data_IF_975258949179
#
_entry.id   IF_975258949179
#
_cell.length_a   1.000
_cell.length_b   1.000
_cell.length_c   1.000
_cell.angle_alpha   90.00
_cell.angle_beta   90.00
_cell.angle_gamma   90.00
#
_symmetry.space_group_name_H-M   'P 1'
#
loop_
_entity.id
_entity.type
_entity.pdbx_description
1 polymer ?
#
# COMPACT_ATOMS: atom_id res chain seq x y z
N UNK A 1 11.26 -2.29 -11.80
CA UNK A 1 11.29 -2.14 -10.43
C UNK A 1 12.37 -2.94 -9.43
N UNK A 2 12.77 -3.06 -8.56
CA UNK A 2 13.36 -3.82 -7.38
C UNK A 2 12.50 -3.37 -6.06
N UNK A 3 11.51 -4.51 -5.72
CA UNK A 3 10.57 -4.07 -4.23
C UNK A 3 11.01 -4.34 -3.14
N UNK A 4 11.81 -3.07 -2.89
CA UNK A 4 12.40 -3.25 -1.36
C UNK A 4 11.91 -2.88 -0.30
N UNK A 5 11.53 -1.35 -0.60
CA UNK A 5 10.55 -1.04 0.24
C UNK A 5 9.67 -0.23 0.27
N UNK A 6 8.43 -0.48 0.80
CA UNK A 6 6.71 -0.23 0.90
C UNK A 6 6.21 0.45 1.85
N UNK A 7 5.94 1.56 1.57
CA UNK A 7 5.20 2.45 2.29
C UNK A 7 3.79 2.08 2.64
N UNK A 8 2.90 2.01 3.87
CA UNK A 8 1.71 1.72 3.99
C UNK A 8 1.02 2.87 4.55
N UNK A 9 -0.23 3.10 3.76
CA UNK A 9 -0.85 4.30 4.71
C UNK A 9 -2.43 3.94 4.76
N UNK A 10 -2.44 3.64 6.35
CA UNK A 10 -3.74 2.91 6.28
C UNK A 10 -4.85 4.25 6.85
N UNK A 11 -5.90 3.53 6.71
CA UNK A 11 -7.20 4.93 6.80
C UNK A 11 -7.20 5.10 8.33
N UNK A 12 -7.55 6.36 8.70
CA UNK A 12 -7.21 7.08 9.93
C UNK A 12 -8.60 6.17 10.72
N UNK A 13 -9.31 5.15 10.56
CA UNK A 13 -10.06 4.69 11.72
C UNK A 13 -9.97 3.76 12.34
N UNK A 14 -10.75 3.43 12.74
CA UNK A 14 -10.32 1.68 14.01
C UNK A 14 -10.79 0.91 13.55
N UNK A 15 -10.33 0.61 11.85
CA UNK A 15 -10.82 -0.52 11.07
C UNK A 15 -9.48 -1.39 11.48
N UNK A 16 -9.34 -2.91 12.22
CA UNK A 16 -8.74 -3.81 12.29
C UNK A 16 -7.88 -3.97 11.19
N UNK A 17 -6.62 -3.41 10.79
CA UNK A 17 -6.20 -3.93 9.78
C UNK A 17 -4.95 -4.67 10.51
N UNK A 18 -4.68 -5.44 9.56
CA UNK A 18 -4.45 -7.28 10.24
C UNK A 18 -2.54 -7.43 9.64
N UNK A 19 -1.85 -5.80 10.34
CA UNK A 19 -0.50 -5.38 10.02
C UNK A 19 0.32 -6.24 10.07
N UNK A 20 0.40 -7.09 11.39
CA UNK A 20 1.12 -8.10 11.60
C UNK A 20 1.13 -9.45 10.25
N UNK A 21 0.11 -9.45 9.84
CA UNK A 21 0.23 -10.69 8.74
C UNK A 21 0.44 -10.25 7.57
N UNK A 22 0.36 -8.95 7.39
CA UNK A 22 1.06 -8.16 6.15
C UNK A 22 2.29 -7.57 6.25
N UNK A 23 2.65 -7.32 7.45
CA UNK A 23 4.30 -7.53 7.82
C UNK A 23 4.83 -8.67 7.41
N UNK A 24 4.56 -9.70 7.76
CA UNK A 24 4.77 -11.29 7.40
C UNK A 24 5.08 -11.55 6.24
N UNK A 25 3.66 -11.28 5.47
CA UNK A 25 3.63 -11.47 4.14
C UNK A 25 4.83 -10.98 3.24
N UNK A 26 4.85 -9.54 3.57
CA UNK A 26 5.70 -8.47 2.52
C UNK A 26 7.43 -9.57 3.15
N UNK A 27 7.57 -9.22 4.33
CA UNK A 27 8.41 -10.19 5.04
C UNK A 27 9.42 -10.95 4.03
N UNK A 28 8.31 -12.17 3.76
CA UNK A 28 8.80 -13.69 3.20
C UNK A 28 9.20 -12.96 1.36
N UNK A 29 8.99 -11.98 1.56
CA UNK A 29 9.63 -11.59 -0.14
C UNK A 29 10.93 -11.06 -0.06
N UNK A 30 11.05 -10.50 0.95
CA UNK A 30 12.37 -9.88 1.02
C UNK A 30 12.20 -7.86 1.54
N UNK A 31 10.59 -7.48 1.76
CA UNK A 31 10.10 -6.42 0.96
C UNK A 31 9.75 -5.60 2.39
N UNK A 32 10.63 -4.53 2.98
CA UNK A 32 10.20 -4.07 4.09
C UNK A 32 9.16 -3.23 3.94
N UNK A 33 8.26 -3.34 5.44
CA UNK A 33 7.21 -2.01 5.07
C UNK A 33 7.69 -0.99 6.64
N UNK A 34 7.32 0.19 5.72
CA UNK A 34 6.91 1.75 6.62
C UNK A 34 6.07 1.93 6.63
N UNK A 35 5.25 2.18 7.72
CA UNK A 35 3.81 2.81 8.06
C UNK A 35 3.82 4.27 8.11
N UNK A 36 3.37 4.85 6.81
CA UNK A 36 3.17 6.28 6.84
C UNK A 36 1.58 7.24 7.91
N UNK A 37 2.51 8.46 7.78
CA UNK A 37 1.38 9.17 8.80
C UNK A 37 0.87 10.03 8.00
N UNK A 38 -0.60 10.41 7.94
CA UNK A 38 -1.18 11.70 7.22
C UNK A 38 -0.68 13.08 7.14
N UNK A 39 0.07 12.71 8.67
CA UNK A 39 0.22 14.48 8.56
C UNK A 39 1.72 14.84 9.14
N UNK A 40 2.69 13.84 8.31
CA UNK A 40 4.47 13.68 8.21
C UNK A 40 4.49 13.20 7.38
N UNK A 41 5.85 14.06 6.76
CA UNK A 41 6.79 13.72 5.85
C UNK A 41 7.10 12.20 5.57
N UNK A 42 6.53 11.69 4.80
CA UNK A 42 7.19 10.55 4.49
C UNK A 42 8.47 10.21 3.99
N UNK A 43 9.01 8.96 4.11
CA UNK A 43 10.47 8.33 3.92
C UNK A 43 10.64 8.69 2.61
N UNK A 44 12.25 9.41 1.72
CA UNK A 44 12.35 9.32 0.50
C UNK A 44 12.45 8.39 -0.47
N UNK A 45 12.70 7.25 0.42
CA UNK A 45 13.39 5.81 -0.37
C UNK A 45 12.18 4.66 -0.81
N UNK A 46 11.16 5.07 -0.38
CA UNK A 46 9.83 4.13 -1.13
C UNK A 46 10.03 3.81 -2.61
N UNK A 47 9.83 2.34 -2.73
CA UNK A 47 9.61 2.27 -4.54
C UNK A 47 8.24 2.14 -5.00
N UNK A 48 6.92 2.00 -3.77
CA UNK A 48 5.75 2.01 -3.51
C UNK A 48 5.42 2.32 -2.81
N UNK A 49 4.02 3.10 -2.65
CA UNK A 49 3.12 3.31 -1.59
C UNK A 49 1.79 2.50 -1.52
N UNK A 50 1.66 2.02 -1.04
CA UNK A 50 0.17 0.82 -0.47
C UNK A 50 -0.60 1.63 0.38
N UNK A 51 -2.31 1.73 -1.00
CA UNK A 51 -2.97 2.64 0.63
C UNK A 51 -4.08 1.77 0.48
N UNK A 52 -4.09 2.23 1.72
CA UNK A 52 -5.18 0.64 2.40
C UNK A 52 -6.27 1.56 2.83
N UNK A 53 -7.86 1.44 2.42
CA UNK A 53 -8.84 2.63 2.54
C UNK A 53 -9.16 2.73 1.21
N UNK A 54 -10.37 3.40 1.17
CA UNK A 54 -10.37 3.98 -0.12
C UNK A 54 -10.04 4.56 -0.81
N UNK A 55 -10.88 5.45 -1.80
CA UNK A 55 -10.42 6.89 -2.57
C UNK A 55 -9.90 7.65 -2.16
N UNK A 56 -10.11 8.02 -0.98
CA UNK A 56 -9.65 9.31 -0.29
C UNK A 56 -8.47 8.83 0.39
N UNK A 57 -8.15 8.07 0.99
CA UNK A 57 -6.79 6.99 1.54
C UNK A 57 -5.72 7.35 0.08
N UNK A 58 -6.00 7.26 -1.16
CA UNK A 58 -5.61 6.91 -2.59
C UNK A 58 -5.16 8.29 -2.78
N UNK A 59 -6.02 9.11 -2.81
CA UNK A 59 -5.71 10.22 -2.91
C UNK A 59 -4.46 10.87 -1.72
N UNK A 60 -4.73 10.90 -0.69
CA UNK A 60 -3.71 11.43 0.40
C UNK A 60 -2.44 10.80 0.05
N UNK A 61 -2.55 9.08 0.03
CA UNK A 61 -0.99 8.81 -0.37
C UNK A 61 -0.07 9.21 -1.78
N UNK A 62 -0.99 9.46 -3.14
CA UNK A 62 -0.89 10.83 -3.90
C UNK A 62 0.36 11.82 -3.76
N UNK A 63 -0.78 12.17 -2.57
CA UNK A 63 -0.91 13.89 -2.16
C UNK A 63 0.85 13.71 -1.34
N UNK A 64 1.32 13.29 -0.39
CA UNK A 64 2.03 12.65 0.57
C UNK A 64 3.02 12.45 -0.28
N UNK A 65 3.09 11.46 -1.24
CA UNK A 65 4.38 10.73 -2.07
C UNK A 65 3.90 10.81 -3.67
N UNK A 66 4.12 12.07 -4.23
CA UNK A 66 3.76 12.44 -5.22
C UNK A 66 4.71 11.80 -6.87
N UNK A 67 5.64 11.55 -6.55
CA UNK A 67 6.72 10.49 -7.16
C UNK A 67 6.83 9.47 -6.99
N UNK A 68 6.18 8.48 -5.98
CA UNK A 68 6.43 7.38 -5.69
C UNK A 68 4.98 6.62 -6.61
N UNK A 69 4.94 5.70 -7.02
CA UNK A 69 3.55 4.88 -7.52
C UNK A 69 2.68 4.65 -6.23
N UNK A 70 1.79 4.88 -6.42
CA UNK A 70 0.29 3.98 -5.81
C UNK A 70 -0.52 2.97 -5.98
N UNK A 71 -0.31 1.93 -5.22
CA UNK A 71 -1.34 1.00 -5.37
C UNK A 71 -2.19 1.25 -4.12
N UNK A 72 -3.72 1.24 -4.53
CA UNK A 72 -4.70 1.42 -3.21
C UNK A 72 -5.75 0.19 -3.65
N UNK A 73 -5.96 -0.79 -1.93
CA UNK A 73 -6.05 -1.92 -1.91
C UNK A 73 -7.37 -1.63 -0.69
N UNK A 74 -8.57 -1.71 -1.07
CA UNK A 74 -10.04 -1.56 -0.48
C UNK A 74 -9.82 -2.16 0.64
N UNK A 75 -10.17 -1.49 1.71
CA UNK A 75 -10.48 -2.10 2.96
C UNK A 75 -11.84 -1.65 3.95
N UNK A 76 -13.09 -1.78 2.66
CA UNK A 76 -14.47 -1.02 3.03
C UNK A 76 -15.33 -0.95 1.93
N UNK A 77 -15.76 -0.30 1.47
CA UNK A 77 -16.97 -0.36 0.28
C UNK A 77 -15.90 -0.22 -1.00
N UNK A 78 -16.25 -0.85 -2.10
CA UNK A 78 -15.86 -0.55 -3.64
C UNK A 78 -15.67 0.53 -3.89
N UNK A 79 -14.28 0.99 -3.88
CA UNK A 79 -13.96 2.72 -4.41
C UNK A 79 -13.02 2.42 -6.39
N UNK A 80 -13.24 3.72 -6.77
CA UNK A 80 -12.78 3.56 -8.16
C UNK A 80 -11.36 3.88 -8.46
N UNK A 81 -10.43 3.99 -7.52
CA UNK A 81 -9.17 3.97 -7.70
C UNK A 81 -8.51 2.97 -7.09
N UNK A 82 -9.36 2.03 -6.70
CA UNK A 82 -8.76 0.42 -5.71
C UNK A 82 -8.43 -0.39 -6.57
N UNK A 83 -7.51 -0.99 -6.90
CA UNK A 83 -7.08 -2.27 -6.98
C UNK A 83 -7.72 -3.91 -7.24
N UNK A 84 -8.01 -3.76 -5.78
CA UNK A 84 -8.85 -4.84 -5.65
C UNK A 84 -8.96 -4.79 -3.95
N UNK A 85 -9.57 -5.78 -3.20
CA UNK A 85 -10.03 -5.67 -1.79
C UNK A 85 -8.81 -6.34 -0.69
N UNK A 86 -9.26 -6.57 0.24
CA UNK A 86 -8.00 -7.49 1.88
C UNK A 86 -8.10 -8.55 1.29
N UNK A 87 -9.13 -9.46 0.41
CA UNK A 87 -8.56 -10.79 -0.14
C UNK A 87 -7.96 -11.15 -1.02
N UNK A 88 -7.49 -9.77 -1.80
CA UNK A 88 -6.78 -10.06 -3.60
C UNK A 88 -5.48 -9.42 -2.83
N UNK A 89 -4.79 -9.39 -1.77
CA UNK A 89 -3.68 -8.64 -1.29
C UNK A 89 -2.36 -9.86 -1.58
N UNK A 90 -2.39 -10.85 -1.13
CA UNK A 90 -1.49 -12.06 -1.85
C UNK A 90 -1.43 -12.38 -3.29
N UNK A 91 -3.06 -12.45 -3.97
CA UNK A 91 -2.41 -12.29 -5.57
C UNK A 91 -1.98 -11.12 -6.26
N UNK A 92 -2.56 -9.89 -5.33
CA UNK A 92 -1.85 -8.63 -5.77
C UNK A 92 -0.25 -8.28 -5.29
N UNK A 93 0.14 -9.13 -4.23
CA UNK A 93 2.20 -8.60 -3.65
C UNK A 93 2.54 -9.65 -4.99
N UNK A 94 1.61 -11.31 -4.96
CA UNK A 94 2.26 -11.96 -6.24
C UNK A 94 2.75 -11.30 -7.43
N UNK A 95 1.81 -10.44 -7.96
CA UNK A 95 2.16 -9.96 -9.65
C UNK A 95 3.11 -9.16 -8.87
N UNK A 96 3.19 -8.36 -8.36
CA UNK A 96 4.17 -7.22 -7.74
C UNK A 96 5.69 -7.51 -7.58
N UNK A 97 5.40 -8.49 -7.06
CA UNK A 97 7.24 -9.11 -6.97
C UNK A 97 7.25 -9.67 -8.49
N UNK A 98 6.82 -9.93 -9.15
CA UNK A 98 7.15 -10.26 -10.02
C UNK A 98 7.17 -8.97 -11.46
N UNK A 99 6.88 -8.09 -11.17
CA UNK A 99 7.14 -6.83 -12.04
C UNK A 99 5.82 -7.32 -12.52
N UNK A 100 4.61 -7.87 -12.68
CA UNK A 100 3.25 -7.88 -13.77
C UNK A 100 2.43 -6.58 -13.00
N UNK A 101 2.93 -5.52 -12.93
CA UNK A 101 2.03 -4.59 -13.18
C UNK A 101 2.08 -3.11 -14.29
N UNK A 102 1.05 -1.93 -14.28
CA UNK A 102 1.27 -0.93 -15.21
C UNK A 102 0.65 0.08 -13.90
N UNK A 103 2.11 1.48 -14.33
CA UNK A 103 1.95 2.32 -13.77
C UNK A 103 1.73 3.67 -15.04
#
# INVERSE_FOLDING_TARGET
MELAKVGILLRDDEQGYPLQEITELFGRHGIELAELEWNKDPPIDLDLVMAMGGDGTALKALDLCPLCPVLAVNYGTVGFLTAGDRADLESILAHLVKGEFLV
#
